data_IF_300099969381
#
_entry.id   IF_300099969381
#
_cell.length_a   1.000
_cell.length_b   1.000
_cell.length_c   1.000
_cell.angle_alpha   90.00
_cell.angle_beta   90.00
_cell.angle_gamma   90.00
#
_symmetry.space_group_name_H-M   'P 1'
#
loop_
_entity.id
_entity.type
_entity.pdbx_description
1 polymer ?
#
# COMPACT_ATOMS: atom_id res chain seq x y z
N UNK A 1 9.56 -12.45 -20.87
CA UNK A 1 9.32 -11.65 -20.10
C UNK A 1 7.91 -10.79 -19.83
N UNK A 2 7.96 -9.73 -20.86
CA UNK A 2 6.87 -8.96 -20.36
C UNK A 2 5.37 -9.94 -21.25
N UNK A 3 5.50 -10.96 -21.81
CA UNK A 3 4.09 -11.26 -22.13
C UNK A 3 4.12 -12.15 -20.69
N UNK A 4 4.89 -12.99 -20.09
CA UNK A 4 4.13 -13.19 -19.02
C UNK A 4 3.59 -12.80 -17.64
N UNK A 5 3.37 -11.53 -17.76
CA UNK A 5 3.68 -10.75 -16.29
C UNK A 5 1.74 -10.89 -16.06
N UNK A 6 1.11 -10.31 -17.90
CA UNK A 6 -0.18 -10.36 -17.64
C UNK A 6 -0.74 -11.58 -17.25
N UNK A 7 -0.60 -12.58 -17.75
CA UNK A 7 -1.53 -13.69 -17.30
C UNK A 7 -1.18 -14.05 -15.67
N UNK A 8 0.05 -13.78 -15.34
CA UNK A 8 0.05 -13.50 -13.61
C UNK A 8 -0.60 -12.39 -12.76
N UNK A 9 -0.58 -11.38 -13.34
CA UNK A 9 -1.08 -10.12 -12.96
C UNK A 9 -2.92 -10.50 -13.14
N UNK A 10 -3.88 -11.09 -14.02
CA UNK A 10 -5.11 -11.52 -13.95
C UNK A 10 -5.19 -12.57 -13.28
N UNK A 11 -4.56 -13.90 -12.91
CA UNK A 11 -4.79 -14.50 -12.17
C UNK A 11 -4.69 -13.57 -10.48
N UNK A 12 -3.95 -13.19 -10.27
CA UNK A 12 -3.35 -12.71 -8.92
C UNK A 12 -4.76 -11.68 -9.10
N UNK A 13 -5.09 -10.74 -9.36
CA UNK A 13 -5.92 -9.64 -9.66
C UNK A 13 -7.75 -10.36 -9.30
N UNK A 14 -8.15 -11.21 -10.04
CA UNK A 14 -9.25 -12.44 -9.98
C UNK A 14 -9.32 -12.67 -8.38
N UNK A 15 -8.14 -13.56 -7.53
CA UNK A 15 -7.89 -14.04 -6.57
C UNK A 15 -8.37 -12.69 -5.22
N UNK A 16 -7.26 -11.90 -6.20
CA UNK A 16 -7.97 -10.13 -4.43
C UNK A 16 -9.16 -10.29 -4.47
N UNK A 17 -9.54 -10.15 -5.57
CA UNK A 17 -11.21 -9.72 -5.78
C UNK A 17 -12.16 -10.80 -4.96
N UNK A 18 -11.42 -12.12 -5.46
CA UNK A 18 -12.19 -13.22 -4.44
C UNK A 18 -11.80 -13.77 -3.38
N UNK A 19 -11.16 -13.12 -3.16
CA UNK A 19 -10.16 -13.39 -1.13
C UNK A 19 -11.09 -12.80 -0.21
N UNK A 20 -11.94 -12.28 -0.51
CA UNK A 20 -12.79 -11.51 1.25
C UNK A 20 -13.14 -12.43 1.64
N UNK A 21 -13.75 -12.53 3.30
CA UNK A 21 -13.78 -13.35 3.84
C UNK A 21 -15.46 -13.83 3.47
N UNK A 22 -16.06 -15.22 2.84
CA UNK A 22 -17.49 -14.90 2.90
C UNK A 22 -17.46 -14.54 1.24
N UNK A 23 -16.59 -15.05 0.69
CA UNK A 23 -16.65 -14.29 -0.90
C UNK A 23 -17.35 -13.66 -1.23
N UNK A 24 -18.48 -13.48 -2.28
CA UNK A 24 -18.93 -12.14 -3.05
C UNK A 24 -19.68 -11.25 -1.94
N UNK A 25 -19.80 -11.97 -0.68
CA UNK A 25 -20.43 -10.71 0.31
C UNK A 25 -19.66 -10.02 1.16
N UNK A 26 -18.29 -10.78 1.69
CA UNK A 26 -16.98 -9.90 1.89
C UNK A 26 -16.62 -9.24 0.96
N UNK A 27 -16.73 -9.06 -0.48
CA UNK A 27 -15.66 -8.21 -0.61
C UNK A 27 -16.93 -6.95 -1.36
N UNK A 28 -18.02 -7.19 -1.33
CA UNK A 28 -19.20 -5.84 -1.85
C UNK A 28 -19.04 -5.21 0.13
N UNK A 29 -18.97 -5.90 1.21
CA UNK A 29 -18.96 -5.37 2.93
C UNK A 29 -17.61 -4.37 2.49
N UNK A 30 -16.96 -4.99 2.48
CA UNK A 30 -15.09 -4.39 1.75
C UNK A 30 -15.34 -2.83 1.34
N UNK A 31 -16.17 -2.97 0.14
CA UNK A 31 -16.12 -1.78 -0.82
C UNK A 31 -16.86 -0.87 0.26
N UNK A 32 -18.60 -1.21 0.85
CA UNK A 32 -18.82 -0.47 1.58
C UNK A 32 -18.32 0.49 2.36
N UNK A 33 -17.28 -0.41 3.13
CA UNK A 33 -16.22 -0.22 4.12
C UNK A 33 -15.48 1.13 3.54
N UNK A 34 -14.88 0.98 2.70
CA UNK A 34 -14.26 1.82 1.91
C UNK A 34 -14.89 3.10 2.06
N UNK A 35 -15.34 3.15 0.87
CA UNK A 35 -16.61 4.08 0.92
C UNK A 35 -17.54 4.85 2.22
N UNK A 36 -17.98 4.20 2.94
CA UNK A 36 -18.32 4.67 4.58
C UNK A 36 -16.92 5.41 5.02
N UNK A 37 -15.86 4.67 5.21
CA UNK A 37 -15.14 5.42 5.96
C UNK A 37 -14.32 6.52 4.96
N UNK A 38 -14.13 6.58 4.07
CA UNK A 38 -13.93 7.54 2.92
C UNK A 38 -14.71 8.79 3.11
N UNK A 39 -16.19 8.71 3.34
CA UNK A 39 -17.01 9.83 2.97
C UNK A 39 -16.92 10.23 5.02
N UNK A 40 -16.75 9.37 5.82
CA UNK A 40 -16.52 9.62 6.88
C UNK A 40 -15.22 10.71 7.35
N UNK A 41 -14.06 10.26 6.82
CA UNK A 41 -12.87 11.27 7.00
C UNK A 41 -13.33 12.60 6.70
N UNK A 42 -13.73 13.19 5.67
CA UNK A 42 -14.27 14.41 5.29
C UNK A 42 -14.78 14.98 6.67
N UNK A 43 -15.56 14.21 7.21
CA UNK A 43 -16.04 15.40 8.53
C UNK A 43 -15.33 15.28 10.23
N UNK A 44 -14.66 14.25 9.74
CA UNK A 44 -14.11 14.55 11.16
C UNK A 44 -12.50 15.37 11.25
N UNK A 45 -12.26 15.00 9.37
CA UNK A 45 -10.70 16.32 9.81
C UNK A 45 -11.17 17.35 9.40
N UNK A 46 -11.86 18.21 9.97
CA UNK A 46 -12.22 20.02 9.90
C UNK A 46 -10.99 20.54 9.39
N UNK A 47 -10.62 20.77 7.69
CA UNK A 47 -10.03 21.90 7.47
C UNK A 47 -8.61 21.83 8.48
N UNK A 48 -7.78 21.01 8.01
CA UNK A 48 -6.46 21.36 8.19
C UNK A 48 -5.61 22.61 7.04
N UNK A 49 -4.60 22.83 7.21
CA UNK A 49 -3.75 23.43 6.59
C UNK A 49 -3.75 23.27 5.20
N UNK A 50 -4.39 22.33 4.66
CA UNK A 50 -4.43 22.06 3.09
C UNK A 50 -5.37 21.85 2.30
N UNK A 51 -7.01 22.34 3.15
CA UNK A 51 -8.03 22.22 2.55
C UNK A 51 -9.08 20.94 3.52
N UNK A 52 -10.45 20.65 3.26
CA UNK A 52 -11.00 19.76 3.73
C UNK A 52 -11.45 18.65 3.24
N UNK A 53 -10.38 17.93 1.89
CA UNK A 53 -9.84 16.84 1.70
C UNK A 53 -8.61 16.27 2.74
N UNK A 54 -8.06 17.09 3.19
CA UNK A 54 -6.34 16.59 3.99
C UNK A 54 -6.57 14.98 4.44
N UNK A 55 -8.42 14.99 5.57
CA UNK A 55 -7.84 14.09 6.05
C UNK A 55 -8.28 12.26 4.84
N UNK A 56 -8.89 12.72 4.05
CA UNK A 56 -9.42 11.70 3.00
C UNK A 56 -7.85 11.86 2.77
N UNK A 57 -7.17 12.28 2.08
CA UNK A 57 -5.73 12.37 2.02
C UNK A 57 -4.81 11.79 2.46
N UNK A 58 -4.78 11.40 3.52
CA UNK A 58 -4.07 10.92 4.69
C UNK A 58 -4.56 9.51 5.06
N UNK A 59 -5.49 9.43 5.18
CA UNK A 59 -6.27 7.89 5.25
C UNK A 59 -5.67 7.09 3.85
N UNK A 60 -5.82 7.66 3.18
CA UNK A 60 -5.75 6.65 1.73
C UNK A 60 -4.92 6.03 1.44
N UNK A 61 -3.81 7.02 1.82
CA UNK A 61 -2.09 6.49 2.15
C UNK A 61 -2.21 5.16 2.90
N UNK A 62 -2.78 5.48 4.19
CA UNK A 62 -2.66 4.30 5.65
C UNK A 62 -3.38 2.87 4.77
N UNK A 63 -4.56 3.56 3.67
CA UNK A 63 -5.67 2.05 3.29
C UNK A 63 -4.84 1.80 2.45
N UNK A 64 -3.86 2.37 1.63
CA UNK A 64 -3.22 1.61 0.24
C UNK A 64 -2.47 0.81 1.10
N UNK A 65 -1.25 1.16 2.17
CA UNK A 65 -0.68 0.43 3.19
C UNK A 65 -1.29 -1.10 3.62
N UNK A 66 -2.57 -0.93 4.52
CA UNK A 66 -2.73 -1.73 4.56
C UNK A 66 -3.30 -3.10 4.09
N UNK A 67 -3.71 -2.72 2.42
CA UNK A 67 -5.08 -3.23 1.61
C UNK A 67 -3.24 -4.36 0.78
N UNK A 68 -2.13 -3.63 0.78
CA UNK A 68 -0.66 -4.07 0.15
C UNK A 68 -0.78 -4.85 1.06
N UNK A 69 -0.27 -4.47 2.47
CA UNK A 69 0.05 -5.81 3.63
C UNK A 69 -0.96 -7.09 3.33
N UNK A 70 -2.01 -6.79 3.23
CA UNK A 70 -2.57 -8.19 3.06
C UNK A 70 -2.30 -9.01 1.70
N UNK A 71 -2.75 -8.44 1.17
CA UNK A 71 -2.45 -9.20 -0.36
C UNK A 71 -0.55 -9.32 -0.71
N UNK A 72 0.15 -8.83 -0.12
CA UNK A 72 1.81 -9.48 -0.31
C UNK A 72 1.64 -10.51 0.62
N UNK A 73 1.13 -10.21 1.78
CA UNK A 73 1.19 -11.73 2.75
C UNK A 73 0.80 -12.63 2.05
N UNK A 74 -0.22 -12.91 1.96
CA UNK A 74 -0.81 -14.22 0.93
C UNK A 74 0.09 -14.74 -0.27
N UNK A 75 0.53 -14.20 -1.24
CA UNK A 75 1.15 -13.60 -2.49
C UNK A 75 2.05 -15.45 -2.59
N UNK A 76 3.47 -15.14 -1.66
CA UNK A 76 3.47 -16.72 -2.02
C UNK A 76 3.62 -17.40 -0.57
N UNK A 77 3.11 -16.76 0.24
CA UNK A 77 2.95 -18.02 1.37
C UNK A 77 1.55 -18.58 1.32
N UNK A 78 0.43 -17.87 0.71
CA UNK A 78 -0.71 -18.43 0.41
C UNK A 78 -0.66 -19.69 -0.59
N UNK A 79 0.70 -19.85 -1.42
CA UNK A 79 0.82 -20.64 -3.21
C UNK A 79 1.55 -22.06 -1.60
N UNK A 80 2.51 -21.57 -1.26
CA UNK A 80 3.11 -22.34 0.03
C UNK A 80 1.75 -23.33 0.86
N UNK A 81 0.71 -22.70 1.18
CA UNK A 81 0.00 -23.10 2.13
C UNK A 81 -0.81 -24.10 0.94
N UNK A 82 -1.32 -23.81 0.31
CA UNK A 82 -2.11 -24.44 -0.84
C UNK A 82 -1.53 -25.48 -1.52
N UNK A 83 0.26 -25.51 -1.32
CA UNK A 83 0.76 -26.89 -1.91
C UNK A 83 0.97 -26.19 -3.48
N UNK A 84 0.55 -25.05 -4.07
CA UNK A 84 0.55 -24.45 -5.54
C UNK A 84 1.48 -23.78 -6.04
N UNK A 85 2.42 -24.17 -5.01
CA UNK A 85 4.04 -23.32 -4.91
C UNK A 85 4.92 -23.60 -6.40
N UNK A 86 4.84 -25.19 -6.26
CA UNK A 86 5.69 -25.44 -6.77
C UNK A 86 5.36 -26.07 -8.36
N UNK A 87 3.99 -25.95 -8.65
CA UNK A 87 3.12 -26.15 -9.44
C UNK A 87 3.27 -24.86 -10.51
N UNK A 88 3.06 -23.66 -9.95
CA UNK A 88 3.54 -22.20 -10.51
C UNK A 88 5.27 -22.20 -10.75
N UNK A 89 6.17 -22.97 -9.87
CA UNK A 89 7.22 -22.48 -10.39
C UNK A 89 7.90 -23.49 -11.58
N UNK A 90 7.11 -24.50 -11.61
CA UNK A 90 7.30 -25.47 -13.04
C UNK A 90 6.80 -25.20 -14.52
N UNK A 91 5.51 -24.36 -13.96
CA UNK A 91 5.51 -23.63 -15.23
C UNK A 91 6.62 -22.87 -16.12
N UNK A 92 6.25 -22.56 -17.26
CA UNK A 92 6.92 -22.07 -18.29
C UNK A 92 7.55 -20.20 -18.41
N UNK A 93 6.62 -19.22 -16.96
CA UNK A 93 6.95 -18.61 -16.81
C UNK A 93 7.86 -18.17 -16.31
N UNK A 94 8.74 -16.93 -16.89
CA UNK A 94 9.69 -16.45 -16.21
C UNK A 94 9.79 -15.96 -14.72
N UNK A 95 11.13 -15.89 -13.69
CA UNK A 95 10.97 -15.61 -12.61
C UNK A 95 10.47 -14.09 -11.98
N UNK A 96 11.00 -13.40 -13.37
CA UNK A 96 10.79 -11.85 -13.29
C UNK A 96 9.48 -11.72 -13.60
N UNK A 97 8.29 -12.60 -14.28
CA UNK A 97 7.21 -12.03 -14.70
C UNK A 97 6.40 -12.83 -13.93
N UNK A 98 6.69 -14.02 -12.94
CA UNK A 98 6.00 -13.82 -11.69
C UNK A 98 5.91 -12.95 -10.61
N UNK A 99 7.48 -12.44 -10.19
CA UNK A 99 7.61 -11.97 -9.23
C UNK A 99 6.78 -10.18 -9.64
N UNK A 100 7.22 -10.16 -11.00
CA UNK A 100 6.34 -8.51 -10.81
C UNK A 100 4.68 -8.84 -11.30
N UNK A 101 4.68 -9.58 -11.90
CA UNK A 101 3.19 -9.80 -11.86
C UNK A 101 2.16 -9.58 -10.05
N UNK A 102 2.32 -11.08 -9.54
CA UNK A 102 2.24 -10.45 -8.20
C UNK A 102 2.07 -9.26 -7.84
N UNK A 103 3.07 -8.75 -7.14
CA UNK A 103 3.56 -7.18 -7.25
C UNK A 103 2.68 -6.03 -7.93
N UNK A 104 2.11 -5.95 -8.98
CA UNK A 104 1.54 -5.06 -9.52
C UNK A 104 0.02 -5.40 -9.65
N UNK A 105 -0.20 -6.35 -9.14
CA UNK A 105 -1.73 -7.14 -9.10
C UNK A 105 -2.22 -6.45 -7.77
N UNK A 106 -0.92 -6.49 -6.88
CA UNK A 106 -1.18 -6.05 -5.58
C UNK A 106 -1.28 -4.67 -5.37
N UNK A 107 -0.41 -4.20 -5.99
CA UNK A 107 -0.28 -2.94 -6.11
C UNK A 107 -1.74 -2.04 -6.79
N UNK A 108 -1.59 -2.49 -7.75
CA UNK A 108 -3.18 -2.09 -8.55
C UNK A 108 -4.31 -2.67 -7.36
N UNK A 109 -4.61 -3.25 -7.34
CA UNK A 109 -6.05 -3.63 -5.71
C UNK A 109 -5.82 -2.50 -4.73
N UNK A 110 -4.26 -2.38 -4.43
CA UNK A 110 -4.34 -1.37 -2.97
C UNK A 110 -4.64 0.03 -3.21
N UNK A 111 -3.90 0.22 -4.47
CA UNK A 111 -4.09 1.68 -4.93
C UNK A 111 -5.65 1.72 -5.32
N UNK A 112 -6.36 1.33 -6.33
CA UNK A 112 -7.68 0.97 -6.80
C UNK A 112 -8.55 1.31 -5.40
N UNK A 113 -8.57 0.49 -4.32
CA UNK A 113 -9.06 0.47 -3.16
C UNK A 113 -9.21 1.93 -2.66
N UNK A 114 -7.72 2.39 -2.61
CA UNK A 114 -7.46 3.80 -1.80
C UNK A 114 -7.76 5.20 -2.92
N UNK A 115 -7.78 4.83 -4.19
CA UNK A 115 -8.27 5.50 -4.54
C UNK A 115 -9.82 5.92 -4.81
N UNK A 116 -10.94 4.96 -4.99
CA UNK A 116 -12.40 4.85 -4.39
C UNK A 116 -12.56 5.26 -2.87
N UNK A 117 -11.44 5.28 -1.77
CA UNK A 117 -12.01 6.01 -0.87
C UNK A 117 -11.28 7.50 -0.60
N UNK A 118 -10.45 8.12 -1.44
CA UNK A 118 -10.17 9.07 -1.96
C UNK A 118 -11.26 9.87 -2.36
N UNK A 119 -11.89 9.24 -3.53
CA UNK A 119 -12.71 10.26 -4.40
C UNK A 119 -14.18 9.98 -3.35
N UNK A 120 -14.54 9.05 -2.35
CA UNK A 120 -15.94 8.86 -1.07
C UNK A 120 -15.50 10.44 -0.67
N UNK A 121 -14.48 10.58 -0.19
CA UNK A 121 -13.74 11.79 1.10
C UNK A 121 -13.99 13.03 0.15
N UNK A 122 -13.52 13.25 -0.99
CA UNK A 122 -13.41 14.26 -1.80
C UNK A 122 -15.20 14.64 -2.28
N UNK A 123 -16.02 14.09 -2.66
CA UNK A 123 -17.25 13.95 -2.74
C UNK A 123 -18.09 14.65 -1.41
N UNK A 124 -17.51 13.80 -0.86
CA UNK A 124 -18.19 14.63 0.57
C UNK A 124 -17.78 15.49 1.18
N UNK A 125 -16.43 15.88 0.94
CA UNK A 125 -15.92 17.36 1.27
C UNK A 125 -16.44 18.67 0.39
N UNK A 126 -17.27 17.76 -0.61
CA UNK A 126 -17.26 18.57 -1.90
C UNK A 126 -18.86 19.27 -1.66
N UNK A 127 -19.51 18.35 -0.80
CA UNK A 127 -20.83 18.18 -0.54
C UNK A 127 -21.31 20.03 0.34
N UNK A 128 -19.93 18.99 1.51
CA UNK A 128 -20.11 19.98 2.84
C UNK A 128 -19.64 21.33 2.71
N UNK A 129 -18.74 21.58 2.20
CA UNK A 129 -17.81 22.69 2.14
C UNK A 129 -17.63 23.18 0.62
N UNK A 130 -18.05 22.74 -0.46
CA UNK A 130 -18.15 23.17 -1.30
C UNK A 130 -16.82 22.55 -2.27
N UNK A 131 -16.99 22.72 -3.84
CA UNK A 131 -15.75 22.04 -4.78
C UNK A 131 -15.01 22.84 -4.55
N UNK A 132 -14.69 24.65 -4.52
CA UNK A 132 -13.67 25.14 -4.49
C UNK A 132 -12.53 24.29 -3.37
N UNK A 133 -12.80 24.02 -2.59
CA UNK A 133 -12.35 23.49 -0.97
C UNK A 133 -11.96 22.10 -1.15
N UNK A 134 -12.44 21.16 -1.69
CA UNK A 134 -12.81 19.84 -1.59
C UNK A 134 -11.77 19.61 -2.66
N UNK A 135 -11.56 20.13 -4.02
CA UNK A 135 -10.70 19.73 -4.95
C UNK A 135 -9.37 20.36 -5.12
N UNK A 136 -7.94 19.99 -4.80
CA UNK A 136 -6.87 20.65 -5.02
C UNK A 136 -5.48 20.11 -4.98
N UNK A 137 -4.41 20.17 -5.28
CA UNK A 137 -3.35 19.88 -5.33
C UNK A 137 -2.56 18.68 -4.57
N UNK A 138 -3.10 19.13 -3.34
CA UNK A 138 -3.30 17.69 -2.20
C UNK A 138 -3.72 16.38 -2.74
N UNK A 139 -5.25 16.16 -3.63
CA UNK A 139 -5.66 14.88 -3.79
C UNK A 139 -4.78 14.33 -4.33
N UNK A 140 -4.12 15.56 -5.77
CA UNK A 140 -3.24 14.87 -6.68
C UNK A 140 -1.85 14.21 -6.25
N UNK A 141 -1.49 14.90 -5.37
CA UNK A 141 -0.41 14.60 -4.58
C UNK A 141 -0.57 13.39 -3.48
N UNK A 142 -1.87 13.57 -2.72
CA UNK A 142 -2.11 12.06 -2.00
C UNK A 142 -2.60 11.13 -2.62
N UNK A 143 -2.71 10.89 -3.81
CA UNK A 143 -2.78 10.15 -4.69
C UNK A 143 -1.78 9.37 -5.21
N UNK A 144 -0.78 10.25 -5.79
CA UNK A 144 0.33 9.53 -6.12
C UNK A 144 1.47 9.19 -4.82
N UNK A 145 1.09 9.50 -3.39
CA UNK A 145 1.75 9.32 -2.16
C UNK A 145 1.39 7.75 -1.60
N UNK A 146 0.34 7.33 -2.16
CA UNK A 146 -0.48 6.72 -1.56
C UNK A 146 -0.48 5.29 -2.71
N UNK A 147 0.01 5.42 -3.68
CA UNK A 147 0.93 4.59 -4.75
C UNK A 147 2.14 4.36 -4.40
N UNK A 148 2.86 5.65 -3.90
CA UNK A 148 4.10 4.88 -3.84
C UNK A 148 4.50 4.17 -2.55
N UNK A 149 3.40 4.35 -1.32
CA UNK A 149 3.15 3.46 0.08
C UNK A 149 2.72 2.17 -0.84
N UNK A 150 2.10 2.03 -1.31
CA UNK A 150 1.52 0.80 -2.13
C UNK A 150 2.54 -0.52 -2.24
N UNK A 151 3.40 0.53 -3.18
CA UNK A 151 4.32 -0.24 -4.12
C UNK A 151 5.68 -0.84 -2.55
N UNK A 152 5.98 0.10 -1.99
CA UNK A 152 7.11 -0.29 -0.75
C UNK A 152 6.40 -1.04 -0.28
N UNK A 153 5.01 -1.04 0.46
CA UNK A 153 4.68 -2.03 1.14
C UNK A 153 4.05 -3.35 0.60
N UNK A 154 3.80 -3.05 -0.58
CA UNK A 154 3.73 -4.65 -1.29
C UNK A 154 5.34 -5.84 -1.92
N UNK A 155 5.85 -4.18 -2.11
CA UNK A 155 7.70 -5.26 -2.20
C UNK A 155 7.85 -5.72 -1.20
N UNK A 156 7.87 -5.10 0.34
CA UNK A 156 8.16 -5.80 1.42
C UNK A 156 7.70 -6.98 1.91
N UNK A 157 6.32 -6.49 1.43
CA UNK A 157 5.27 -8.08 1.89
C UNK A 157 5.72 -9.18 1.00
N UNK A 158 5.99 -8.84 -0.06
CA UNK A 158 6.41 -10.08 -0.75
C UNK A 158 7.72 -10.52 -0.43
N UNK A 159 8.71 -9.91 -0.30
CA UNK A 159 9.92 -9.85 0.76
C UNK A 159 9.58 -10.70 1.83
N UNK A 160 9.08 -10.55 2.51
CA UNK A 160 8.47 -11.06 3.97
C UNK A 160 7.55 -12.52 3.49
N UNK A 161 6.91 -12.58 2.92
CA UNK A 161 6.17 -13.72 2.24
C UNK A 161 6.85 -14.80 1.52
N UNK A 162 8.04 -14.36 0.76
CA UNK A 162 9.25 -15.22 0.29
C UNK A 162 9.75 -16.42 1.38
N UNK A 163 9.68 -15.89 2.41
CA UNK A 163 10.38 -16.50 3.96
C UNK A 163 9.44 -17.18 4.72
N UNK A 164 8.61 -16.65 4.82
CA UNK A 164 7.14 -16.52 5.58
C UNK A 164 6.47 -18.86 5.27
N UNK A 165 6.79 -19.57 6.36
CA UNK A 165 5.98 -20.69 6.00
C UNK A 165 4.44 -21.09 5.75
N UNK A 166 3.52 -20.06 6.90
CA UNK A 166 2.14 -19.27 6.47
C UNK A 166 1.99 -18.15 6.12
N UNK A 167 0.84 -17.70 6.18
CA UNK A 167 0.25 -16.65 5.39
C UNK A 167 0.06 -15.75 6.78
N UNK A 168 -0.50 -16.09 7.91
CA UNK A 168 0.17 -15.43 8.58
C UNK A 168 1.05 -14.83 9.71
N UNK A 169 1.67 -15.89 9.19
CA UNK A 169 3.36 -15.54 9.51
C UNK A 169 3.93 -14.67 9.35
N UNK A 170 3.60 -14.26 7.94
CA UNK A 170 4.00 -13.14 6.52
C UNK A 170 3.26 -12.00 6.77
N UNK A 171 2.57 -11.86 7.02
CA UNK A 171 1.36 -10.89 7.66
C UNK A 171 1.73 -10.39 9.10
N UNK A 172 2.28 -10.75 10.14
CA UNK A 172 2.78 -10.59 11.14
C UNK A 172 3.86 -10.20 11.33
N UNK A 173 4.91 -10.68 10.74
CA UNK A 173 6.21 -10.16 10.32
C UNK A 173 6.20 -8.57 9.32
N UNK A 174 5.43 -8.57 8.55
CA UNK A 174 4.71 -7.16 8.02
C UNK A 174 4.68 -6.37 8.63
N UNK A 175 3.33 -6.45 9.20
CA UNK A 175 3.09 -5.54 10.56
C UNK A 175 3.92 -5.03 11.35
N UNK A 176 4.55 -6.12 11.91
CA UNK A 176 5.66 -5.71 12.62
C UNK A 176 7.08 -4.99 12.39
N UNK A 177 7.12 -5.12 10.90
CA UNK A 177 8.09 -4.16 9.89
C UNK A 177 7.22 -2.64 10.28
N UNK A 178 6.29 -2.68 9.70
CA UNK A 178 6.10 -1.64 9.29
C UNK A 178 5.38 -0.55 10.91
N UNK A 179 4.50 -1.38 11.91
CA UNK A 179 4.95 -1.05 12.79
C UNK A 179 6.43 -0.25 13.36
N UNK A 180 7.48 -1.01 13.02
CA UNK A 180 8.55 -0.75 13.58
C UNK A 180 8.74 0.58 12.80
N UNK A 181 8.64 0.33 11.79
CA UNK A 181 8.76 1.65 10.55
C UNK A 181 7.98 3.32 11.02
N UNK A 182 6.97 2.75 11.18
CA UNK A 182 6.09 3.76 11.79
C UNK A 182 6.54 4.46 13.26
N UNK A 183 7.09 3.29 14.29
CA UNK A 183 6.83 4.05 15.62
C UNK A 183 8.79 4.67 15.49
N UNK A 184 9.41 3.96 14.88
CA UNK A 184 10.83 4.53 15.05
C UNK A 184 10.80 6.14 14.79
N UNK A 185 10.09 6.47 13.82
CA UNK A 185 10.39 7.72 13.94
C UNK A 185 9.53 8.97 14.68
N UNK A 186 8.46 8.37 15.12
CA UNK A 186 7.61 8.94 16.61
C UNK A 186 8.40 8.96 17.66
N UNK A 187 9.11 7.76 17.99
CA UNK A 187 9.96 7.89 18.79
C UNK A 187 11.01 8.75 18.97
N UNK A 188 11.78 9.08 17.94
CA UNK A 188 12.59 9.95 17.82
C UNK A 188 12.17 11.07 17.29
N UNK A 189 10.93 11.28 17.06
CA UNK A 189 10.75 13.03 17.39
C UNK A 189 9.99 13.24 19.29
N UNK A 190 9.54 12.04 19.14
CA UNK A 190 9.51 12.37 21.21
C UNK A 190 10.39 13.27 21.67
N UNK A 191 11.70 11.95 21.53
CA UNK A 191 12.46 11.95 22.47
C UNK A 191 13.91 13.24 21.87
N UNK A 192 13.19 14.01 20.79
CA UNK A 192 13.91 15.27 20.26
C UNK A 192 13.59 16.83 21.56
N UNK A 193 14.79 17.54 21.51
CA UNK A 193 14.82 18.43 22.18
C UNK A 193 13.56 19.68 22.05
N UNK A 194 12.91 20.28 22.78
CA UNK A 194 11.70 21.59 21.99
C UNK A 194 12.44 21.87 20.83
N UNK A 195 13.56 22.73 20.51
CA UNK A 195 14.10 23.24 20.28
C UNK A 195 14.09 22.72 18.65
N UNK A 196 14.59 21.32 19.04
CA UNK A 196 14.45 21.05 17.31
C UNK A 196 13.05 20.23 16.62
N UNK A 197 11.84 20.38 17.82
CA UNK A 197 10.31 19.90 17.38
C UNK A 197 10.12 21.35 16.69
N UNK A 198 9.80 22.31 17.51
CA UNK A 198 9.71 23.84 16.73
C UNK A 198 10.58 24.03 14.96
N UNK A 199 11.91 23.27 15.26
CA UNK A 199 12.23 23.79 13.97
C UNK A 199 11.96 23.07 12.49
N UNK A 200 11.24 21.93 12.96
CA UNK A 200 11.13 20.50 12.46
C UNK A 200 9.49 21.01 12.14
N UNK A 201 8.75 21.20 13.18
CA UNK A 201 7.21 22.16 13.14
C UNK A 201 6.86 23.14 11.53
N UNK A 202 8.15 24.21 12.27
CA UNK A 202 8.44 25.26 10.93
C UNK A 202 8.59 24.90 10.07
N UNK A 203 9.31 24.40 9.75
CA UNK A 203 9.86 23.47 8.28
C UNK A 203 8.70 22.90 7.64
N UNK A 204 8.12 21.82 8.25
CA UNK A 204 6.75 20.97 7.72
C UNK A 204 5.83 22.19 7.33
N UNK A 205 5.45 23.03 8.33
CA UNK A 205 4.56 24.33 8.00
C UNK A 205 4.81 24.92 6.38
N UNK A 206 6.14 25.03 6.83
CA UNK A 206 6.79 26.02 5.25
C UNK A 206 7.35 25.32 4.00
N UNK A 207 7.53 23.84 4.14
CA UNK A 207 7.38 23.18 3.12
C UNK A 207 5.92 23.01 2.60
N UNK A 208 4.87 22.79 3.55
CA UNK A 208 3.51 22.47 3.26
C UNK A 208 3.42 21.06 1.84
N UNK A 209 2.16 21.61 1.16
CA UNK A 209 2.35 20.70 -0.17
C UNK A 209 3.57 20.31 -0.96
N UNK A 210 4.55 21.36 -0.78
CA UNK A 210 6.36 20.78 -1.62
C UNK A 210 7.24 20.01 -1.18
N UNK A 211 6.62 19.44 0.27
CA UNK A 211 7.57 18.37 0.55
C UNK A 211 6.67 16.86 0.20
N UNK A 212 5.15 16.84 -0.17
CA UNK A 212 4.62 15.92 -0.63
C UNK A 212 5.53 15.09 -1.60
N UNK A 213 5.61 15.81 -3.07
CA UNK A 213 6.25 15.30 -3.75
C UNK A 213 7.58 14.88 -3.87
N UNK A 214 8.68 15.49 -2.93
CA UNK A 214 10.19 14.69 -2.21
C UNK A 214 9.84 13.56 -1.50
N UNK A 215 8.88 13.48 -0.26
CA UNK A 215 8.75 12.28 0.38
C UNK A 215 8.31 11.22 -0.83
N UNK A 216 7.32 11.32 -1.99
CA UNK A 216 6.78 10.38 -2.85
C UNK A 216 7.94 9.81 -3.52
N UNK A 217 8.98 10.82 -3.85
CA UNK A 217 10.17 10.35 -4.39
C UNK A 217 10.51 9.68 -3.66
N UNK A 218 11.22 10.14 -2.25
CA UNK A 218 11.90 9.06 -1.53
C UNK A 218 11.21 7.50 -1.52
N UNK A 219 10.06 7.55 -1.30
CA UNK A 219 9.12 6.42 -1.23
C UNK A 219 9.71 5.33 -2.23
N UNK A 220 9.46 6.52 -3.71
CA UNK A 220 9.36 5.08 -5.02
C UNK A 220 11.06 4.60 -5.04
N UNK A 221 12.02 5.68 -4.44
CA UNK A 221 13.27 5.18 -4.88
C UNK A 221 13.40 4.00 -3.51
N UNK A 222 13.11 4.03 -2.31
CA UNK A 222 13.02 3.01 -1.11
C UNK A 222 12.23 1.57 -1.62
N UNK A 223 11.21 1.89 -2.53
CA UNK A 223 10.40 0.97 -3.14
C UNK A 223 11.17 0.11 -4.46
N UNK A 224 11.54 0.93 -4.90
CA UNK A 224 12.77 0.59 -6.15
C UNK A 224 14.17 -0.45 -5.46
N UNK A 225 14.36 0.25 -4.88
CA UNK A 225 15.64 -0.36 -3.97
C UNK A 225 14.94 -2.08 -3.57
N UNK A 226 13.82 -1.92 -2.83
CA UNK A 226 13.08 -3.60 -2.07
C UNK A 226 13.02 -4.26 -3.54
N UNK A 227 12.46 -3.81 -4.14
CA UNK A 227 11.95 -4.46 -5.54
C UNK A 227 13.39 -5.22 -6.55
N UNK A 228 14.60 -4.24 -6.86
CA UNK A 228 15.62 -4.50 -6.95
C UNK A 228 16.09 -5.87 -5.94
N UNK A 229 16.32 -5.72 -4.87
CA UNK A 229 16.29 -6.65 -4.26
C UNK A 229 16.06 -7.92 -4.03
N UNK A 230 14.35 -8.16 -4.56
CA UNK A 230 13.35 -9.08 -4.29
C UNK A 230 13.92 -10.11 -5.66
N UNK A 231 14.13 -9.17 -6.68
CA UNK A 231 14.29 -9.95 -8.15
C UNK A 231 15.60 -10.66 -8.05
N UNK A 232 16.73 -9.76 -7.53
CA UNK A 232 18.15 -10.26 -7.38
C UNK A 232 18.00 -11.83 -6.48
N UNK A 233 17.17 -11.85 -5.57
CA UNK A 233 17.31 -12.63 -4.42
C UNK A 233 15.82 -14.12 -5.13
N UNK A 234 15.34 -13.50 -5.59
CA UNK A 234 14.08 -14.42 -6.72
C UNK A 234 14.62 -15.37 -7.61
N UNK A 235 15.16 -16.71 -7.06
CA UNK A 235 15.56 -17.58 -7.55
C UNK A 235 14.95 -18.46 -7.43
N UNK A 236 14.56 -19.88 -7.98
CA UNK A 236 14.13 -21.36 -8.56
C UNK A 236 14.75 -21.83 -7.60
N UNK A 237 15.97 -22.02 -7.82
CA UNK A 237 16.77 -23.07 -7.00
C UNK A 237 17.11 -22.88 -5.53
N UNK A 238 16.39 -21.68 -4.93
CA UNK A 238 16.96 -21.17 -3.59
C UNK A 238 15.17 -21.42 -3.21
N UNK A 239 14.21 -21.46 -4.02
CA UNK A 239 12.99 -21.62 -3.28
C UNK A 239 12.24 -23.01 -2.76
N UNK A 240 13.14 -23.77 -3.72
CA UNK A 240 12.73 -25.46 -3.77
C UNK A 240 13.50 -26.34 -2.51
N UNK A 241 14.44 -25.51 -1.72
CA UNK A 241 15.26 -25.90 -1.00
C UNK A 241 14.54 -25.86 0.52
N UNK A 242 13.78 -25.46 0.73
CA UNK A 242 12.94 -24.94 1.69
C UNK A 242 11.78 -25.85 1.94
#
# INVERSE_FOLDING_TARGET
MIQDIGPVFWKEWRELLRAGPGHERGSIAFGIAVVALGAWSAGVIVAGPFGASWGAVNLSGFLAALTAASGAGDSFAGERERRTLETLLASCLSDAGIFIGKIAATVAYAWGASLIFLAAGVVTSAILYGWRGALGLGVVLGSGLSLALAVLVAGVGVLTSLRASTVRQAQQALMLSLTALGLAPYLAYRFLPVAWKDALGAWVLRAGLRALPALAALLLIAAGAVLWAGLVRFRRERLILF
#
